data_IF_575859913126
#
_entry.id   IF_575859913126
#
_cell.length_a   1.000
_cell.length_b   1.000
_cell.length_c   1.000
_cell.angle_alpha   90.00
_cell.angle_beta   90.00
_cell.angle_gamma   90.00
#
_symmetry.space_group_name_H-M   'P 1'
#
loop_
_entity.id
_entity.type
_entity.pdbx_description
1 polymer ?
#
# COMPACT_ATOMS: atom_id res chain seq x y z
N UNK A 1 -26.31 -13.13 -0.94
CA UNK A 1 -28.08 -13.06 -2.10
C UNK A 1 -27.94 -11.82 -2.78
N UNK A 2 -28.09 -10.61 -2.30
CA UNK A 2 -28.69 -9.43 -3.21
C UNK A 2 -27.55 -9.36 -4.28
N UNK A 3 -26.38 -9.10 -3.96
CA UNK A 3 -25.37 -8.32 -4.60
C UNK A 3 -24.81 -9.73 -6.35
N UNK A 4 -25.33 -11.05 -5.50
CA UNK A 4 -25.12 -12.22 -6.19
C UNK A 4 -26.07 -13.05 -7.15
N UNK A 5 -27.23 -12.88 -6.82
CA UNK A 5 -28.71 -13.05 -7.25
C UNK A 5 -29.60 -12.42 -7.72
N UNK A 6 -30.59 -11.32 -6.38
CA UNK A 6 -31.29 -10.29 -6.99
C UNK A 6 -30.77 -9.50 -7.95
N UNK A 7 -29.42 -8.94 -7.56
CA UNK A 7 -29.22 -7.84 -8.57
C UNK A 7 -29.08 -8.19 -9.70
N UNK A 8 -27.79 -9.42 -10.11
CA UNK A 8 -28.19 -9.71 -11.57
C UNK A 8 -29.74 -9.95 -12.27
N UNK A 9 -30.28 -10.51 -11.62
CA UNK A 9 -31.61 -10.98 -12.22
C UNK A 9 -32.76 -10.01 -12.20
N UNK A 10 -32.20 -8.41 -11.38
CA UNK A 10 -33.00 -6.69 -12.07
C UNK A 10 -31.92 -6.59 -13.57
N UNK A 11 -30.90 -6.97 -13.27
CA UNK A 11 -30.12 -6.10 -14.64
C UNK A 11 -30.62 -7.47 -15.91
N UNK A 12 -30.26 -8.50 -15.79
CA UNK A 12 -31.40 -9.32 -16.62
C UNK A 12 -32.88 -8.49 -17.07
N UNK A 13 -33.47 -8.52 -15.59
CA UNK A 13 -35.09 -8.18 -16.57
C UNK A 13 -34.57 -6.28 -16.84
N UNK A 14 -33.91 -5.80 -16.54
CA UNK A 14 -34.08 -4.44 -17.67
C UNK A 14 -33.04 -4.57 -18.63
N UNK A 15 -32.93 -5.53 -19.15
CA UNK A 15 -31.77 -5.66 -20.22
C UNK A 15 -30.66 -5.20 -20.35
N UNK A 16 -29.88 -4.49 -18.85
CA UNK A 16 -29.01 -4.16 -18.47
C UNK A 16 -27.67 -5.32 -18.49
N UNK A 17 -26.35 -5.13 -18.89
CA UNK A 17 -24.91 -6.20 -19.17
C UNK A 17 -24.68 -6.17 -17.16
N UNK A 18 -24.66 -7.77 -17.20
CA UNK A 18 -24.16 -8.18 -15.53
C UNK A 18 -22.48 -7.88 -15.71
N UNK A 19 -22.54 -7.92 -14.39
CA UNK A 19 -20.92 -7.84 -13.93
C UNK A 19 -20.55 -8.75 -14.61
N UNK A 20 -18.80 -8.62 -14.62
CA UNK A 20 -18.12 -9.60 -15.02
C UNK A 20 -17.99 -10.68 -13.24
N UNK A 21 -17.94 -9.92 -12.63
CA UNK A 21 -17.16 -10.22 -11.50
C UNK A 21 -17.85 -10.10 -10.15
N UNK A 22 -18.23 -10.88 -9.15
CA UNK A 22 -18.76 -10.30 -7.75
C UNK A 22 -18.14 -10.42 -6.46
N UNK A 23 -17.22 -9.52 -6.33
CA UNK A 23 -16.28 -9.78 -5.16
C UNK A 23 -16.58 -9.59 -3.81
N UNK A 24 -16.40 -9.87 -3.14
CA UNK A 24 -16.33 -9.94 -1.45
C UNK A 24 -15.48 -9.44 -0.70
N UNK A 25 -15.40 -8.48 0.28
CA UNK A 25 -14.17 -8.58 0.79
C UNK A 25 -14.53 -8.77 2.30
N UNK A 26 -13.57 -8.76 3.55
CA UNK A 26 -13.58 -8.99 4.91
C UNK A 26 -14.24 -8.04 5.34
N UNK A 27 -14.87 -8.12 6.78
CA UNK A 27 -15.03 -7.13 8.11
C UNK A 27 -14.15 -6.21 8.59
N UNK A 28 -14.29 -5.04 8.43
CA UNK A 28 -13.52 -4.20 9.45
C UNK A 28 -13.67 -3.97 10.63
N UNK A 29 -12.77 -4.50 11.84
CA UNK A 29 -13.51 -4.78 13.05
C UNK A 29 -12.65 -3.88 14.05
N UNK A 30 -13.40 -3.39 14.76
CA UNK A 30 -12.84 -2.90 16.08
C UNK A 30 -12.97 -2.97 17.58
N UNK A 31 -11.64 -3.40 17.98
CA UNK A 31 -11.56 -3.96 19.50
C UNK A 31 -12.71 -5.81 19.13
N UNK A 32 -12.11 -5.77 17.81
CA UNK A 32 -12.79 -7.71 17.78
C UNK A 32 -14.23 -7.41 17.79
N UNK A 33 -14.82 -6.41 17.78
CA UNK A 33 -16.29 -6.42 17.27
C UNK A 33 -16.53 -5.82 15.90
N UNK A 34 -17.89 -6.50 15.24
CA UNK A 34 -18.51 -5.54 13.79
C UNK A 34 -18.44 -4.27 13.87
N UNK A 35 -18.09 -3.15 13.32
CA UNK A 35 -18.53 -1.74 13.40
C UNK A 35 -19.72 -1.66 12.33
N UNK A 36 -20.48 -1.18 13.80
CA UNK A 36 -21.83 -0.70 13.27
C UNK A 36 -22.43 0.63 13.57
N UNK A 37 -23.54 0.76 12.71
CA UNK A 37 -24.12 2.62 13.14
C UNK A 37 -24.12 2.63 14.45
N UNK A 38 -25.27 2.02 14.97
CA UNK A 38 -25.62 2.09 16.45
C UNK A 38 -24.96 1.95 17.12
N UNK A 39 -23.43 1.73 17.31
CA UNK A 39 -22.35 1.59 18.38
C UNK A 39 -21.22 2.69 17.65
N UNK A 40 -21.41 2.73 16.33
CA UNK A 40 -20.28 4.48 16.09
C UNK A 40 -21.43 5.49 17.08
N UNK A 41 -22.66 6.12 17.36
CA UNK A 41 -23.46 7.05 18.42
C UNK A 41 -22.55 6.67 19.63
N UNK A 42 -22.09 6.09 20.45
CA UNK A 42 -22.32 5.54 21.85
C UNK A 42 -21.04 5.86 22.34
N UNK A 43 -19.87 6.48 21.67
CA UNK A 43 -18.88 6.54 22.43
C UNK A 43 -17.22 6.61 22.00
N UNK A 44 -16.18 7.08 22.23
CA UNK A 44 -15.10 7.48 21.69
C UNK A 44 -13.81 6.77 21.00
N UNK A 45 -14.55 5.50 20.56
CA UNK A 45 -13.82 4.27 19.42
C UNK A 45 -14.34 4.01 18.24
N UNK A 46 -14.91 4.90 17.71
CA UNK A 46 -15.64 5.32 16.36
C UNK A 46 -14.51 5.55 15.24
N UNK A 47 -13.85 4.49 14.40
CA UNK A 47 -13.15 4.88 13.39
C UNK A 47 -13.96 5.58 12.29
N UNK A 48 -14.51 6.96 12.44
CA UNK A 48 -14.65 7.88 11.13
C UNK A 48 -13.78 7.90 10.02
N UNK A 49 -13.82 7.26 8.85
CA UNK A 49 -13.07 7.76 8.07
C UNK A 49 -12.52 9.42 8.18
N UNK A 50 -13.66 10.46 8.13
CA UNK A 50 -13.19 11.65 8.24
C UNK A 50 -12.68 12.29 8.90
N UNK A 51 -12.55 11.86 10.25
CA UNK A 51 -11.36 12.01 11.26
C UNK A 51 -10.28 11.60 10.95
N UNK A 52 -10.00 10.37 10.83
CA UNK A 52 -9.12 9.43 10.19
C UNK A 52 -8.24 10.53 9.38
N UNK A 53 -9.03 11.15 8.13
CA UNK A 53 -8.34 12.00 6.81
C UNK A 53 -7.80 12.75 7.62
N UNK A 54 -8.69 14.09 8.22
CA UNK A 54 -8.07 15.01 9.15
C UNK A 54 -7.09 15.17 9.80
N UNK A 55 -6.68 13.73 10.16
CA UNK A 55 -5.79 13.60 11.45
C UNK A 55 -4.37 12.92 10.19
N UNK A 56 -4.46 11.94 9.90
CA UNK A 56 -3.44 11.44 8.98
C UNK A 56 -3.54 11.69 7.40
N UNK A 57 -4.02 12.40 6.64
CA UNK A 57 -4.78 12.35 5.38
C UNK A 57 -5.13 10.81 4.56
N UNK A 58 -6.14 11.54 3.61
CA UNK A 58 -6.34 10.34 2.56
C UNK A 58 -5.10 9.29 2.32
N UNK A 59 -4.23 9.61 2.28
CA UNK A 59 -3.64 9.07 1.14
C UNK A 59 -2.61 7.48 2.33
N UNK A 60 -2.35 8.33 3.38
CA UNK A 60 -1.83 7.37 4.41
C UNK A 60 -2.83 6.54 4.76
N UNK A 61 -4.10 6.85 4.92
CA UNK A 61 -5.60 6.19 4.97
C UNK A 61 -5.73 4.86 3.99
N UNK A 62 -5.54 5.11 2.79
CA UNK A 62 -5.87 4.59 1.50
C UNK A 62 -4.64 3.20 1.49
N UNK A 63 -3.56 3.63 1.96
CA UNK A 63 -1.96 2.88 1.87
C UNK A 63 -2.77 1.90 2.88
N UNK A 64 -2.76 2.51 4.63
CA UNK A 64 -3.22 1.97 5.46
C UNK A 64 -4.37 0.33 5.28
N UNK A 65 -5.38 0.55 4.70
CA UNK A 65 -6.19 -0.45 4.61
C UNK A 65 -5.94 -1.15 3.45
N UNK A 66 -5.43 -0.90 2.30
CA UNK A 66 -4.84 -1.78 0.95
C UNK A 66 -3.57 -2.82 1.22
N UNK A 67 -2.85 -1.72 2.51
CA UNK A 67 -1.72 -2.79 2.96
C UNK A 67 -1.81 -3.69 3.63
N UNK A 68 -2.66 -3.40 5.06
CA UNK A 68 -2.56 -4.60 6.08
C UNK A 68 -3.80 -5.39 5.78
N UNK A 69 -4.61 -5.14 4.98
CA UNK A 69 -5.40 -6.30 5.09
C UNK A 69 -4.91 -7.38 4.09
N UNK A 70 -5.65 -8.40 3.95
CA UNK A 70 -5.93 -9.46 3.01
C UNK A 70 -7.01 -9.60 2.74
N UNK A 71 -7.13 -9.24 0.99
CA UNK A 71 -8.46 -9.37 1.21
C UNK A 71 -9.50 -10.66 0.97
N UNK A 72 -10.42 -10.34 1.14
CA UNK A 72 -11.42 -11.77 1.98
C UNK A 72 -11.16 -12.17 3.16
N UNK A 73 -10.59 -11.58 3.87
CA UNK A 73 -10.48 -11.78 5.27
C UNK A 73 -10.78 -10.80 5.96
N UNK A 74 -11.48 -10.93 7.53
CA UNK A 74 -12.23 -9.74 8.23
C UNK A 74 -10.56 -8.98 8.85
N UNK A 75 -10.60 -7.62 9.17
CA UNK A 75 -9.28 -7.07 9.68
C UNK A 75 -9.31 -6.12 10.69
N UNK A 76 -9.04 -6.54 11.91
CA UNK A 76 -9.08 -5.39 12.96
C UNK A 76 -8.10 -4.08 12.59
N UNK A 77 -9.36 -3.03 13.19
CA UNK A 77 -8.20 -1.96 13.12
C UNK A 77 -8.15 -1.66 14.80
N UNK A 78 -6.81 -0.70 14.84
CA UNK A 78 -6.65 0.03 15.89
C UNK A 78 -5.50 1.40 15.70
N UNK A 79 -5.54 1.87 16.35
CA UNK A 79 -4.83 3.52 15.71
C UNK A 79 -2.98 3.33 15.70
N UNK A 80 -2.93 2.02 17.01
CA UNK A 80 -1.54 1.35 17.04
C UNK A 80 -0.83 0.87 15.52
N UNK A 81 -1.74 0.06 15.10
CA UNK A 81 -1.72 -0.82 14.15
C UNK A 81 -1.25 0.32 12.92
N UNK A 82 -2.31 1.02 12.94
CA UNK A 82 -2.11 1.98 11.79
C UNK A 82 -0.53 2.95 11.76
N UNK A 83 -0.77 3.43 13.33
CA UNK A 83 0.57 4.41 13.63
C UNK A 83 2.12 3.70 13.27
N UNK A 84 1.82 2.58 13.35
CA UNK A 84 2.90 1.74 13.14
C UNK A 84 3.21 1.44 11.95
N UNK A 85 2.32 0.83 10.88
CA UNK A 85 2.49 0.92 9.44
C UNK A 85 2.44 2.19 8.85
N UNK A 86 2.47 3.28 9.23
CA UNK A 86 2.77 4.90 8.71
C UNK A 86 4.58 4.50 9.11
N UNK A 87 5.08 4.69 10.22
CA UNK A 87 5.88 5.01 10.60
C UNK A 87 6.82 3.98 9.82
N UNK A 88 6.71 2.51 9.85
CA UNK A 88 7.61 1.65 9.10
C UNK A 88 8.10 1.69 7.31
N UNK A 89 6.82 1.39 7.05
CA UNK A 89 6.58 1.73 5.95
C UNK A 89 7.05 3.23 5.06
N UNK A 90 6.03 4.16 5.68
CA UNK A 90 6.27 4.88 4.90
C UNK A 90 7.14 6.51 5.32
N UNK A 91 7.83 6.48 6.65
CA UNK A 91 8.53 7.01 7.02
C UNK A 91 9.50 6.48 6.93
N UNK A 92 10.09 5.46 7.75
CA UNK A 92 11.14 4.62 8.20
C UNK A 92 11.82 3.93 6.38
N UNK A 93 11.02 3.46 5.66
CA UNK A 93 11.32 3.10 4.55
C UNK A 93 11.37 3.93 3.00
N UNK A 94 10.57 4.11 2.51
CA UNK A 94 9.92 4.93 1.38
C UNK A 94 11.05 6.36 2.30
N UNK A 95 10.43 7.35 3.22
CA UNK A 95 10.59 8.35 3.75
C UNK A 95 12.41 8.58 3.42
N UNK A 96 12.97 7.68 4.02
CA UNK A 96 14.13 7.64 4.81
C UNK A 96 15.04 7.36 2.94
N UNK A 97 14.08 6.42 1.85
CA UNK A 97 15.13 6.41 0.67
C UNK A 97 14.78 7.60 0.04
N UNK A 98 14.05 8.65 0.22
CA UNK A 98 13.83 9.85 -0.96
C UNK A 98 14.66 10.66 -0.30
N UNK A 99 14.43 11.01 0.95
CA UNK A 99 15.41 11.93 2.01
C UNK A 99 17.02 11.63 1.87
N UNK A 100 17.62 10.37 2.08
CA UNK A 100 18.30 10.41 1.29
C UNK A 100 18.74 9.93 0.05
N UNK A 101 18.46 9.70 -0.70
CA UNK A 101 18.48 9.98 -2.39
C UNK A 101 18.87 11.37 -2.52
N UNK A 102 18.34 12.46 -1.83
CA UNK A 102 18.24 13.63 -2.22
C UNK A 102 19.11 14.26 -1.97
N UNK A 103 19.37 14.40 -0.34
CA UNK A 103 20.19 14.68 0.13
C UNK A 103 21.68 14.69 0.20
N UNK A 104 21.94 13.37 -0.45
CA UNK A 104 23.66 13.04 -1.12
C UNK A 104 23.46 13.38 -2.63
N UNK A 105 22.74 13.46 -3.46
CA UNK A 105 22.69 14.06 -4.74
C UNK A 105 22.92 15.63 -4.79
N UNK A 106 22.21 16.29 -3.94
CA UNK A 106 22.57 18.02 -3.24
C UNK A 106 23.74 17.63 -3.02
N UNK A 107 24.24 17.24 -2.05
CA UNK A 107 25.60 17.16 -0.92
C UNK A 107 26.74 16.60 -1.85
N UNK A 108 26.80 15.86 -3.01
CA UNK A 108 28.04 14.86 -3.69
C UNK A 108 28.31 15.26 -5.09
N UNK A 109 26.89 15.82 -5.51
CA UNK A 109 26.72 15.92 -6.78
C UNK A 109 26.25 17.23 -7.51
N UNK A 110 26.11 17.96 -6.36
CA UNK A 110 25.62 19.45 -7.04
C UNK A 110 24.31 19.44 -7.04
N UNK A 111 23.43 18.88 -6.72
CA UNK A 111 21.84 18.57 -7.18
C UNK A 111 21.51 18.24 -8.46
N UNK A 112 22.38 17.44 -9.26
CA UNK A 112 22.26 17.19 -10.32
C UNK A 112 22.37 15.73 -10.12
N UNK A 113 21.81 14.42 -10.74
CA UNK A 113 22.06 13.13 -10.85
C UNK A 113 23.44 13.31 -12.54
N UNK A 114 24.31 12.50 -12.07
CA UNK A 114 25.63 12.11 -12.58
C UNK A 114 24.59 11.09 -13.67
N UNK A 115 25.80 11.22 -14.87
CA UNK A 115 25.89 9.69 -15.80
C UNK A 115 26.60 8.24 -15.34
N UNK A 116 26.12 7.49 -15.39
CA UNK A 116 26.61 6.52 -14.77
C UNK A 116 28.02 5.86 -15.57
N UNK A 117 28.91 5.86 -15.42
CA UNK A 117 29.79 5.36 -15.51
C UNK A 117 30.75 4.27 -15.62
N UNK A 118 29.81 3.50 -14.53
CA UNK A 118 30.63 2.11 -14.63
C UNK A 118 29.14 1.12 -14.33
N UNK A 119 28.58 -0.26 -14.00
CA UNK A 119 27.86 -0.83 -13.63
C UNK A 119 28.62 -2.26 -12.82
N UNK A 120 28.25 -2.51 -12.04
CA UNK A 120 28.56 -3.85 -11.82
C UNK A 120 27.65 -4.41 -11.12
N UNK A 121 27.30 -5.88 -10.67
CA UNK A 121 26.44 -6.43 -10.48
C UNK A 121 25.24 -6.31 -8.96
N UNK A 122 25.92 -5.57 -8.31
CA UNK A 122 24.52 -4.63 -7.56
C UNK A 122 23.79 -3.70 -8.47
N UNK A 123 24.46 -2.86 -9.36
CA UNK A 123 23.88 -2.16 -9.85
C UNK A 123 22.72 -3.08 -10.64
N UNK A 124 23.08 -3.92 -11.26
CA UNK A 124 22.28 -5.06 -12.19
C UNK A 124 21.11 -5.85 -11.24
N UNK A 125 21.42 -6.02 -10.01
CA UNK A 125 20.11 -6.94 -9.19
C UNK A 125 19.22 -5.85 -8.99
N UNK A 126 19.92 -4.45 -8.99
CA UNK A 126 19.22 -3.55 -8.16
C UNK A 126 18.09 -3.40 -9.29
N UNK A 127 18.44 -3.51 -10.79
CA UNK A 127 17.89 -3.06 -11.82
C UNK A 127 16.62 -4.13 -12.72
N UNK A 128 17.30 -5.13 -12.04
CA UNK A 128 16.41 -6.38 -12.61
C UNK A 128 15.18 -6.39 -11.58
N UNK A 129 15.16 -5.94 -10.45
CA UNK A 129 14.11 -5.86 -9.29
C UNK A 129 13.00 -4.77 -9.60
N UNK A 130 13.91 -3.46 -10.22
CA UNK A 130 12.96 -2.66 -10.55
C UNK A 130 12.38 -2.69 -11.72
N UNK A 131 12.85 -3.31 -12.88
CA UNK A 131 12.46 -3.46 -13.95
C UNK A 131 11.03 -4.71 -13.74
N UNK A 132 11.79 -6.09 -13.24
CA UNK A 132 10.70 -6.74 -12.93
C UNK A 132 9.47 -5.98 -12.03
N UNK A 133 9.53 -5.53 -11.00
CA UNK A 133 8.63 -4.84 -9.72
C UNK A 133 7.18 -4.62 -10.93
N UNK A 134 6.75 -3.74 -11.69
CA UNK A 134 5.75 -3.80 -12.51
C UNK A 134 4.79 -4.95 -12.60
N UNK A 135 5.47 -5.82 -13.35
CA UNK A 135 4.92 -7.07 -13.78
C UNK A 135 4.27 -7.98 -12.58
N UNK A 136 5.18 -8.05 -11.88
CA UNK A 136 4.67 -8.61 -10.52
C UNK A 136 3.56 -7.91 -9.57
N UNK A 137 3.94 -6.78 -9.45
CA UNK A 137 2.39 -5.57 -8.86
C UNK A 137 0.97 -5.77 -9.90
N UNK A 138 0.89 -6.03 -10.76
CA UNK A 138 -0.19 -6.35 -12.03
C UNK A 138 -0.30 -8.16 -11.77
N UNK A 139 0.44 -8.33 -11.47
CA UNK A 139 -0.08 -10.01 -11.03
C UNK A 139 -0.74 -9.85 -10.30
N UNK A 140 -0.35 -9.68 -9.06
CA UNK A 140 -1.15 -9.32 -7.51
C UNK A 140 -2.15 -8.51 -7.76
N UNK A 141 -2.54 -7.53 -8.16
CA UNK A 141 -3.61 -6.69 -8.68
C UNK A 141 -5.04 -7.75 -9.66
N UNK A 142 -4.44 -8.08 -10.48
CA UNK A 142 -5.49 -8.98 -10.66
C UNK A 142 -5.50 -10.29 -10.63
N UNK A 143 -5.02 -10.69 -9.07
CA UNK A 143 -5.99 -11.33 -8.01
C UNK A 143 -6.76 -10.77 -6.64
N UNK A 144 -6.39 -9.48 -7.07
CA UNK A 144 -7.06 -8.56 -6.12
C UNK A 144 -6.14 -8.65 -4.70
N UNK A 145 -5.16 -9.31 -4.24
CA UNK A 145 -4.13 -9.27 -3.62
C UNK A 145 -3.36 -8.07 -3.24
N UNK A 146 -3.80 -6.68 -2.74
CA UNK A 146 -3.44 -5.21 -2.81
C UNK A 146 -2.55 -5.38 -1.78
N UNK A 147 -2.83 -5.63 -0.90
CA UNK A 147 -1.72 -6.30 0.10
C UNK A 147 -0.17 -6.88 -0.05
N UNK A 148 -0.43 -7.93 -0.94
CA UNK A 148 0.79 -8.34 -1.82
C UNK A 148 1.68 -7.51 -2.90
N UNK A 149 0.82 -6.74 -3.87
CA UNK A 149 0.92 -5.88 -4.73
C UNK A 149 1.47 -4.95 -4.24
N UNK A 150 1.30 -4.20 -2.87
CA UNK A 150 2.17 -2.79 -2.06
C UNK A 150 3.54 -3.77 -1.76
N UNK A 151 3.71 -5.42 -1.24
CA UNK A 151 4.98 -5.71 -0.52
C UNK A 151 5.87 -5.74 -2.08
N UNK A 152 5.25 -6.02 -3.49
CA UNK A 152 6.39 -6.08 -4.04
C UNK A 152 7.12 -4.50 -4.68
N UNK A 153 5.98 -3.69 -4.10
CA UNK A 153 6.73 -2.21 -4.43
C UNK A 153 7.68 -2.01 -3.25
N UNK A 154 7.52 -2.51 -1.75
CA UNK A 154 7.94 -2.55 -0.82
C UNK A 154 9.30 -3.20 -1.01
N UNK A 155 9.66 -4.42 -1.58
CA UNK A 155 10.80 -5.41 -1.93
C UNK A 155 11.63 -4.64 -2.38
N UNK A 156 11.14 -3.47 -3.70
CA UNK A 156 12.24 -2.35 -4.56
C UNK A 156 12.74 -1.80 -3.81
N UNK A 157 11.57 -0.73 -2.44
CA UNK A 157 12.30 0.01 -1.62
C UNK A 157 12.59 -0.27 -0.87
N UNK A 158 12.99 -1.42 0.22
CA UNK A 158 14.33 -1.93 0.88
C UNK A 158 15.51 -2.57 0.12
N UNK A 159 15.48 -3.13 -1.40
CA UNK A 159 16.60 -3.22 -1.76
C UNK A 159 17.03 -2.14 -2.43
N UNK A 160 16.17 -0.88 -2.63
CA UNK A 160 17.10 0.16 -3.09
C UNK A 160 17.99 0.81 -1.59
N UNK A 161 17.24 0.78 -0.27
CA UNK A 161 18.03 1.59 0.55
C UNK A 161 19.07 0.48 1.04
N UNK A 162 18.78 -0.67 0.84
CA UNK A 162 20.05 -1.79 1.43
C UNK A 162 21.55 -1.09 -0.42
N UNK A 163 20.71 -0.91 -1.11
CA UNK A 163 22.08 -0.29 -1.97
C UNK A 163 22.41 0.83 -1.86
N UNK A 164 22.08 1.87 -1.30
CA UNK A 164 22.45 3.10 -0.88
C UNK A 164 23.86 2.53 0.43
N UNK A 165 23.54 1.29 0.76
CA UNK A 165 24.12 1.21 1.93
C UNK A 165 25.51 0.29 1.65
N UNK A 166 25.16 -0.87 0.65
CA UNK A 166 26.36 -1.43 -0.19
C UNK A 166 27.19 -0.21 -0.74
N UNK A 167 26.79 0.81 -1.57
CA UNK A 167 27.40 1.55 -2.44
C UNK A 167 28.24 2.37 -1.33
N UNK A 168 27.29 2.69 -0.47
CA UNK A 168 28.17 4.11 0.51
C UNK A 168 29.18 5.10 -0.02
N UNK A 169 27.62 5.90 -0.83
CA UNK A 169 28.33 6.83 -1.88
C UNK A 169 28.83 7.99 -1.31
N UNK A 170 28.91 7.87 0.11
CA UNK A 170 29.60 8.98 0.89
C UNK A 170 31.15 8.74 1.49
N UNK A 171 31.68 7.47 1.18
CA UNK A 171 33.05 7.39 1.77
C UNK A 171 33.81 7.77 -0.17
#
# INVERSE_FOLDING_TARGET
>A
RFHSIIWPAMLMSAGIPLPKQVLGHGWLLLGGEKVSKSKAAKGNDVVDPVILIERYGIDALKYFLLREYTFGQDGVFTNEVMLKRMNYDLANDLGNLVSRTVSMIEKYCGGTVPKAETADETDEDLKQIAVGAAAKVEEQMDKFAFNMALEEIWILVRRANKYIDEKSPWI
#
